data_IF_475735779583
#
_entry.id   IF_475735779583
#
_cell.length_a   1.000
_cell.length_b   1.000
_cell.length_c   1.000
_cell.angle_alpha   90.00
_cell.angle_beta   90.00
_cell.angle_gamma   90.00
#
_symmetry.space_group_name_H-M   'P 1'
#
loop_
_entity.id
_entity.type
_entity.pdbx_description
1 polymer ?
#
# COMPACT_ATOMS: atom_id res chain seq x y z
N UNK A 1 10.04 3.74 10.16
CA UNK A 1 10.08 4.06 8.87
C UNK A 1 9.67 2.49 8.54
N UNK A 2 8.13 3.15 7.60
CA UNK A 2 7.96 2.25 6.42
C UNK A 2 8.36 1.51 5.50
N UNK A 3 9.03 0.43 6.28
CA UNK A 3 9.95 -0.14 4.91
C UNK A 3 9.42 -1.65 4.31
N UNK A 4 9.20 -1.43 3.14
CA UNK A 4 8.79 -2.19 1.80
C UNK A 4 7.38 -2.63 1.34
N UNK A 5 7.16 -2.54 0.64
CA UNK A 5 5.62 -2.48 -0.06
C UNK A 5 5.73 -4.43 0.33
N UNK A 6 4.54 -4.51 0.50
CA UNK A 6 3.97 -6.04 0.51
C UNK A 6 3.37 -6.17 -0.90
N UNK A 7 3.50 -7.70 -1.38
CA UNK A 7 2.68 -8.05 -2.74
C UNK A 7 1.76 -9.05 -2.33
N UNK A 8 0.13 -8.50 -2.77
CA UNK A 8 -1.09 -9.76 -2.37
C UNK A 8 -1.51 -10.10 -3.86
N UNK A 9 -1.34 -11.45 -4.51
CA UNK A 9 -1.57 -11.87 -5.72
C UNK A 9 -3.10 -11.79 -6.11
N UNK A 10 -3.22 -11.23 -7.35
CA UNK A 10 -4.90 -11.36 -7.87
C UNK A 10 -4.56 -11.73 -9.26
N UNK A 11 -5.28 -12.59 -9.59
CA UNK A 11 -4.95 -13.39 -10.28
C UNK A 11 -3.60 -13.77 -11.50
N UNK A 12 -3.53 -12.78 -12.46
CA UNK A 12 -1.81 -12.79 -13.04
C UNK A 12 -0.94 -11.69 -12.63
N UNK A 13 -1.76 -11.00 -11.78
CA UNK A 13 -0.87 -9.60 -11.23
C UNK A 13 -0.64 -9.74 -9.56
N UNK A 14 0.23 -8.79 -9.41
CA UNK A 14 0.88 -8.76 -7.81
C UNK A 14 0.75 -7.39 -7.68
N UNK A 15 -0.21 -6.87 -6.37
CA UNK A 15 -0.86 -5.71 -6.26
C UNK A 15 0.48 -5.05 -4.85
N UNK A 16 1.18 -4.58 -5.31
CA UNK A 16 1.87 -3.56 -4.14
C UNK A 16 0.65 -2.82 -3.16
N UNK A 17 1.02 -2.94 -1.90
CA UNK A 17 0.54 -2.35 -1.13
C UNK A 17 1.43 -2.52 0.17
N UNK A 18 1.44 -1.26 1.41
CA UNK A 18 1.35 -1.34 2.48
C UNK A 18 0.45 -1.23 3.94
N UNK A 19 0.68 -1.81 4.84
CA UNK A 19 -0.49 -1.46 5.62
C UNK A 19 0.65 -0.47 6.88
N UNK A 20 -0.58 0.55 7.43
CA UNK A 20 -0.13 1.50 8.12
C UNK A 20 -1.28 1.81 9.13
N UNK A 21 -0.36 1.68 10.95
CA UNK A 21 -1.75 1.25 12.11
C UNK A 21 -2.13 -0.05 12.25
N UNK A 22 -2.77 0.19 13.36
CA UNK A 22 -3.53 -1.25 14.10
C UNK A 22 -4.62 -0.56 14.62
N UNK A 23 -5.58 0.26 14.14
CA UNK A 23 -6.81 0.44 14.43
C UNK A 23 -7.60 -0.91 13.98
N UNK A 24 -9.00 -0.60 14.55
CA UNK A 24 -10.12 -1.62 14.80
C UNK A 24 -10.81 -1.67 13.59
N UNK A 25 -10.45 -0.76 12.82
CA UNK A 25 -11.12 -0.48 11.62
C UNK A 25 -10.28 -0.64 9.93
N UNK A 26 -10.33 -1.24 9.66
CA UNK A 26 -9.38 -1.22 8.03
C UNK A 26 -10.38 -0.36 7.21
N UNK A 27 -9.44 0.65 6.73
CA UNK A 27 -9.41 0.92 5.20
C UNK A 27 -8.52 1.14 4.32
N UNK A 28 -9.23 0.73 3.46
CA UNK A 28 -7.97 0.67 1.91
C UNK A 28 -8.45 1.90 0.95
N UNK A 29 -7.37 2.29 1.07
CA UNK A 29 -7.35 3.80 0.09
C UNK A 29 -6.36 2.82 -1.67
N UNK A 30 -7.34 3.50 -2.37
CA UNK A 30 -6.60 3.24 -3.63
C UNK A 30 -6.34 4.97 -4.24
N UNK A 31 -4.76 4.81 -4.97
CA UNK A 31 -4.41 6.33 -5.04
C UNK A 31 -4.80 6.07 -6.82
N UNK A 32 -4.57 7.14 -7.40
CA UNK A 32 -5.08 7.08 -8.80
C UNK A 32 -3.94 6.60 -9.99
N UNK A 33 -3.60 7.01 -11.15
CA UNK A 33 -2.83 6.38 -11.97
C UNK A 33 -1.29 6.73 -11.53
N UNK A 34 -0.73 5.34 -11.56
CA UNK A 34 0.89 5.18 -11.12
C UNK A 34 1.26 6.46 -9.50
N UNK A 35 1.38 5.21 -8.63
CA UNK A 35 2.04 5.55 -7.27
C UNK A 35 3.22 4.81 -6.55
N UNK A 36 4.27 5.86 -6.38
CA UNK A 36 5.12 5.46 -5.46
C UNK A 36 5.19 5.47 -4.21
N UNK A 37 4.61 4.02 -3.53
CA UNK A 37 4.48 3.69 -2.22
C UNK A 37 5.33 4.43 -1.27
N UNK A 38 6.88 4.29 -1.65
CA UNK A 38 7.86 4.39 -0.57
C UNK A 38 7.65 5.68 -0.61
N UNK A 39 7.17 6.66 -1.22
CA UNK A 39 7.23 8.60 -0.82
C UNK A 39 5.84 8.95 -0.46
N UNK A 40 4.48 7.98 -0.70
CA UNK A 40 3.37 8.43 -0.26
C UNK A 40 3.48 9.30 0.88
N UNK A 41 4.50 8.72 2.06
CA UNK A 41 4.23 9.23 3.34
C UNK A 41 4.71 10.50 3.40
N UNK A 42 6.05 10.59 2.69
CA UNK A 42 7.58 11.59 3.15
C UNK A 42 6.42 13.00 2.48
N UNK A 43 6.95 14.13 2.96
CA UNK A 43 6.11 15.60 2.82
C UNK A 43 7.45 16.47 2.36
#
# INVERSE_FOLDING_TARGET
MFTGARYARSGDVNIAYQVVGDGPIDLVLVLGWVSHLAYVWEL
#
